data_IF_925942146689
#
_entry.id   IF_925942146689
#
_cell.length_a   1.000
_cell.length_b   1.000
_cell.length_c   1.000
_cell.angle_alpha   90.00
_cell.angle_beta   90.00
_cell.angle_gamma   90.00
#
_symmetry.space_group_name_H-M   'P 1'
#
loop_
_entity.id
_entity.type
_entity.pdbx_description
1 polymer ?
#
# COMPACT_ATOMS: atom_id res chain seq x y z
N UNK A 1 36.52 -32.27 -27.93
CA UNK A 1 36.61 -32.82 -28.88
C UNK A 1 35.35 -33.61 -29.43
N UNK A 2 35.03 -33.08 -30.12
CA UNK A 2 34.34 -33.20 -31.41
C UNK A 2 33.42 -32.11 -32.68
N UNK A 3 34.28 -32.08 -33.20
CA UNK A 3 33.99 -31.08 -34.43
C UNK A 3 32.57 -32.02 -35.64
N UNK A 4 32.51 -30.96 -36.37
CA UNK A 4 31.24 -31.52 -37.73
C UNK A 4 30.52 -30.96 -38.10
N UNK A 5 30.22 -29.79 -39.06
CA UNK A 5 30.09 -29.55 -39.89
C UNK A 5 28.98 -29.62 -41.17
N UNK A 6 29.42 -28.36 -41.24
CA UNK A 6 28.47 -27.82 -42.96
C UNK A 6 27.78 -28.84 -43.38
N UNK A 7 26.35 -28.37 -44.35
CA UNK A 7 25.98 -28.47 -45.46
C UNK A 7 25.59 -27.08 -46.08
N UNK A 8 25.86 -26.38 -47.10
CA UNK A 8 25.31 -25.82 -48.21
C UNK A 8 24.36 -26.63 -49.28
N UNK A 9 23.01 -25.88 -49.60
CA UNK A 9 22.66 -26.22 -51.06
C UNK A 9 21.55 -25.06 -51.19
N UNK A 10 22.08 -24.33 -52.19
CA UNK A 10 21.58 -23.63 -53.32
C UNK A 10 20.78 -24.30 -54.08
N UNK A 11 19.06 -23.64 -54.32
CA UNK A 11 18.81 -24.41 -55.55
C UNK A 11 18.00 -22.92 -56.31
N UNK A 12 18.29 -22.43 -57.42
CA UNK A 12 18.03 -21.83 -58.12
C UNK A 12 16.20 -22.42 -59.13
N UNK A 13 15.37 -21.51 -58.98
CA UNK A 13 14.61 -21.76 -60.17
C UNK A 13 14.17 -20.92 -60.84
N UNK A 14 14.28 -20.62 -61.66
CA UNK A 14 14.01 -19.64 -62.85
C UNK A 14 12.29 -19.79 -63.34
N UNK A 15 11.43 -19.28 -63.16
CA UNK A 15 10.10 -19.64 -63.80
C UNK A 15 9.59 -18.43 -64.27
N UNK A 16 9.88 -18.24 -65.89
CA UNK A 16 9.36 -17.18 -66.71
C UNK A 16 7.41 -17.27 -67.04
N UNK A 17 6.74 -16.52 -66.58
CA UNK A 17 5.35 -15.95 -66.80
C UNK A 17 5.34 -15.27 -67.32
N UNK A 18 4.62 -15.66 -69.10
CA UNK A 18 4.36 -14.70 -69.87
C UNK A 18 3.06 -13.63 -69.29
N UNK A 19 3.27 -12.65 -70.06
CA UNK A 19 2.12 -11.56 -69.77
C UNK A 19 1.01 -11.81 -70.88
N UNK A 20 -0.42 -12.18 -70.58
CA UNK A 20 -1.44 -12.38 -71.01
C UNK A 20 -2.00 -11.02 -70.85
N UNK A 21 -2.12 -10.11 -72.57
CA UNK A 21 -2.50 -8.43 -72.31
C UNK A 21 -4.14 -9.03 -72.38
N UNK A 22 -5.37 -8.67 -71.44
CA UNK A 22 -6.86 -8.90 -71.56
C UNK A 22 -6.73 -7.11 -71.71
N UNK A 23 -7.55 -6.17 -72.71
CA UNK A 23 -8.10 -5.51 -73.47
C UNK A 23 -9.08 -4.99 -72.34
N UNK A 24 -9.58 -4.34 -71.61
CA UNK A 24 -10.77 -4.23 -70.71
C UNK A 24 -10.56 -2.78 -71.29
N UNK A 25 -12.12 -2.11 -71.80
CA UNK A 25 -12.51 -0.72 -71.94
C UNK A 25 -12.89 -0.16 -70.71
N UNK A 26 -12.84 0.88 -70.51
CA UNK A 26 -13.07 1.92 -69.33
C UNK A 26 -14.78 1.75 -68.98
N UNK A 27 -15.22 1.59 -68.32
CA UNK A 27 -16.33 1.43 -67.49
C UNK A 27 -16.40 3.48 -66.82
N UNK A 28 -17.58 3.46 -67.49
CA UNK A 28 -17.48 5.12 -66.88
C UNK A 28 -18.18 4.95 -65.15
N UNK A 29 -17.54 5.76 -64.49
CA UNK A 29 -17.15 6.03 -62.92
C UNK A 29 -18.40 7.07 -63.09
N UNK A 30 -20.04 6.87 -62.20
CA UNK A 30 -20.53 7.74 -61.91
C UNK A 30 -19.65 8.82 -61.16
N UNK A 31 -19.85 10.04 -61.26
CA UNK A 31 -19.29 11.24 -60.43
C UNK A 31 -20.25 11.04 -58.94
N UNK A 32 -20.01 10.32 -57.88
CA UNK A 32 -20.24 10.60 -56.85
C UNK A 32 -20.16 12.05 -56.47
N UNK A 33 -21.07 12.46 -55.82
CA UNK A 33 -21.24 14.03 -55.12
C UNK A 33 -20.44 14.35 -54.35
N UNK A 34 -19.24 15.47 -54.15
CA UNK A 34 -18.31 15.89 -53.10
C UNK A 34 -19.04 15.92 -51.45
N UNK A 35 -20.23 16.10 -51.62
CA UNK A 35 -21.28 16.12 -50.62
C UNK A 35 -21.41 14.87 -49.76
N UNK A 36 -21.02 13.39 -50.49
CA UNK A 36 -21.14 12.14 -49.56
C UNK A 36 -19.94 11.77 -49.14
N UNK A 37 -19.13 12.17 -49.78
CA UNK A 37 -17.88 12.08 -49.16
C UNK A 37 -17.60 12.87 -47.99
N UNK A 38 -17.95 13.98 -47.39
CA UNK A 38 -17.89 14.94 -46.93
C UNK A 38 -18.17 14.36 -45.85
N UNK A 39 -19.74 14.09 -45.46
CA UNK A 39 -20.58 13.70 -44.81
C UNK A 39 -19.93 12.16 -44.34
N UNK A 40 -19.78 11.19 -44.84
CA UNK A 40 -18.86 9.82 -44.38
C UNK A 40 -17.45 10.31 -43.85
N UNK A 41 -16.39 11.22 -44.10
CA UNK A 41 -15.18 11.88 -43.45
C UNK A 41 -15.97 12.71 -41.82
N UNK A 42 -16.90 13.11 -42.04
CA UNK A 42 -16.90 13.85 -40.67
C UNK A 42 -17.97 12.70 -39.67
N UNK A 43 -18.06 12.00 -40.08
CA UNK A 43 -19.11 10.82 -39.22
C UNK A 43 -17.97 10.28 -38.50
N UNK A 44 -17.26 9.63 -39.70
CA UNK A 44 -16.14 9.12 -38.95
C UNK A 44 -14.65 9.79 -38.30
N UNK A 45 -14.85 11.56 -38.28
CA UNK A 45 -13.64 11.97 -37.52
C UNK A 45 -14.96 12.21 -35.84
N UNK A 46 -16.11 12.26 -36.14
CA UNK A 46 -16.92 12.20 -34.88
C UNK A 46 -17.14 11.19 -34.53
N UNK A 47 -17.05 9.91 -34.60
CA UNK A 47 -17.22 8.90 -34.15
C UNK A 47 -15.68 8.49 -33.45
N UNK A 48 -14.23 8.86 -34.18
CA UNK A 48 -13.28 8.76 -33.58
C UNK A 48 -12.71 9.84 -32.24
N UNK A 49 -13.11 11.24 -32.16
CA UNK A 49 -13.28 11.96 -31.24
C UNK A 49 -14.06 11.71 -29.82
N UNK A 50 -15.41 10.72 -30.50
CA UNK A 50 -15.55 9.83 -29.28
C UNK A 50 -15.64 8.87 -29.16
N UNK A 51 -14.66 8.60 -29.01
CA UNK A 51 -13.78 7.34 -29.01
C UNK A 51 -12.52 8.16 -28.50
N UNK A 52 -12.40 9.07 -27.99
CA UNK A 52 -11.13 9.80 -27.05
C UNK A 52 -11.83 9.96 -25.96
N UNK A 53 -11.74 9.15 -24.95
CA UNK A 53 -11.28 9.75 -23.37
C UNK A 53 -12.59 9.68 -23.18
N UNK A 54 -13.64 9.02 -22.78
CA UNK A 54 -14.02 8.43 -21.36
C UNK A 54 -12.75 7.54 -20.59
N UNK A 55 -11.29 8.17 -20.61
CA UNK A 55 -10.23 7.89 -19.24
C UNK A 55 -11.13 8.39 -18.13
N UNK A 56 -12.33 7.28 -17.25
CA UNK A 56 -12.31 8.01 -15.91
C UNK A 56 -10.74 8.00 -15.75
N UNK A 57 -10.55 9.20 -15.32
CA UNK A 57 -9.52 9.48 -14.20
C UNK A 57 -9.76 8.40 -13.46
N UNK A 58 -9.16 7.68 -12.96
CA UNK A 58 -9.13 6.69 -11.51
C UNK A 58 -8.55 7.31 -10.87
N UNK A 59 -9.61 7.82 -9.65
CA UNK A 59 -9.21 8.71 -8.68
C UNK A 59 -8.05 8.31 -8.02
N UNK A 60 -7.42 9.00 -8.40
CA UNK A 60 -5.29 8.73 -7.96
C UNK A 60 -5.36 8.41 -6.43
N UNK A 61 -5.32 7.09 -5.86
CA UNK A 61 -5.40 6.56 -4.60
C UNK A 61 -4.20 7.08 -3.51
N UNK A 62 -3.49 7.80 -4.12
CA UNK A 62 -2.20 8.30 -3.84
C UNK A 62 -2.18 9.80 -4.11
N UNK A 63 -1.72 10.72 -2.82
CA UNK A 63 -1.13 12.03 -2.78
C UNK A 63 -0.03 11.49 -3.27
N UNK A 64 0.83 12.19 -4.13
CA UNK A 64 2.80 12.03 -3.83
C UNK A 64 3.32 13.51 -3.20
N UNK A 65 3.43 13.35 -2.26
CA UNK A 65 4.03 14.66 -1.38
C UNK A 65 6.08 14.53 -1.83
N UNK A 66 6.55 15.25 -2.25
CA UNK A 66 8.08 15.95 -2.15
C UNK A 66 8.54 16.03 -0.63
N UNK A 67 9.15 15.18 0.02
CA UNK A 67 9.40 15.49 1.49
C UNK A 67 11.09 16.05 2.00
N UNK A 68 11.87 15.70 1.22
CA UNK A 68 12.85 16.24 0.79
C UNK A 68 13.62 15.97 -0.48
N UNK A 69 14.69 16.58 -0.82
CA UNK A 69 15.35 16.02 -2.27
C UNK A 69 15.24 14.77 -2.46
N UNK A 70 14.88 14.41 -3.58
CA UNK A 70 15.04 13.05 -3.90
C UNK A 70 14.44 11.69 -2.88
N UNK A 71 13.08 12.00 -1.60
CA UNK A 71 12.89 11.36 -0.98
C UNK A 71 11.38 12.13 -1.06
N UNK A 72 10.29 11.16 -1.56
CA UNK A 72 9.09 11.58 -1.63
C UNK A 72 7.65 10.01 -0.67
N UNK A 73 6.59 10.51 -0.60
CA UNK A 73 5.72 9.71 0.19
C UNK A 73 4.95 9.85 -0.59
N UNK A 74 4.25 8.36 -0.91
CA UNK A 74 2.87 8.29 -1.61
C UNK A 74 2.16 8.42 -0.20
N UNK A 75 0.83 8.99 -0.07
CA UNK A 75 0.10 9.11 1.11
C UNK A 75 -0.99 8.89 0.29
N UNK A 76 -1.23 7.38 0.90
CA UNK A 76 -2.97 7.02 0.79
C UNK A 76 -4.25 7.81 1.20
N UNK A 77 -4.97 7.83 0.28
CA UNK A 77 -6.05 8.48 0.51
C UNK A 77 -7.28 7.77 0.87
N UNK A 78 -7.94 7.77 1.46
CA UNK A 78 -9.11 6.88 2.04
C UNK A 78 -9.66 5.69 1.02
N UNK A 79 -9.78 4.47 1.00
CA UNK A 79 -10.58 3.47 0.41
C UNK A 79 -11.24 2.60 0.69
N UNK A 80 -12.32 1.69 0.65
CA UNK A 80 -12.78 0.51 1.05
C UNK A 80 -11.92 -0.51 2.00
N UNK A 81 -10.69 -1.08 1.49
CA UNK A 81 -9.48 -1.37 2.27
C UNK A 81 -8.58 -0.06 2.45
N UNK A 82 -7.99 -0.05 3.72
CA UNK A 82 -6.45 0.84 4.11
C UNK A 82 -5.53 0.07 3.16
N UNK A 83 -5.04 1.00 2.29
CA UNK A 83 -3.61 1.22 2.11
C UNK A 83 -2.86 2.04 2.79
N UNK A 84 -1.78 1.53 2.99
CA UNK A 84 -0.19 2.24 3.78
C UNK A 84 -0.22 3.50 3.01
N UNK A 85 1.12 4.10 3.92
CA UNK A 85 1.58 5.42 2.79
C UNK A 85 3.03 4.52 2.61
N UNK A 86 4.08 4.76 1.29
CA UNK A 86 4.82 4.20 0.94
C UNK A 86 5.69 5.29 0.63
N UNK A 87 7.03 5.24 0.86
CA UNK A 87 8.04 6.29 0.69
C UNK A 87 9.06 5.30 -0.69
N UNK A 88 9.68 6.71 -0.89
CA UNK A 88 10.58 6.36 -2.03
C UNK A 88 11.49 7.13 -1.98
N UNK A 89 12.64 6.83 -1.88
CA UNK A 89 14.11 6.99 -2.17
C UNK A 89 14.83 7.00 -2.93
N UNK A 90 15.17 8.17 -3.86
CA UNK A 90 16.14 7.84 -5.15
C UNK A 90 17.46 7.89 -4.70
N UNK A 91 18.29 7.07 -5.06
CA UNK A 91 19.44 6.98 -5.15
C UNK A 91 20.20 6.90 -6.44
N UNK A 92 21.84 7.02 -6.44
CA UNK A 92 22.08 7.28 -7.64
C UNK A 92 22.19 5.62 -8.28
N UNK A 93 21.65 4.98 -7.93
CA UNK A 93 21.87 3.70 -9.10
C UNK A 93 20.38 2.85 -8.79
N UNK A 94 19.58 3.20 -8.33
CA UNK A 94 17.90 2.81 -7.74
C UNK A 94 17.56 3.70 -7.28
N UNK A 95 16.57 2.75 -6.72
CA UNK A 95 15.28 3.33 -5.82
C UNK A 95 15.20 2.23 -4.38
N UNK A 96 15.24 3.15 -3.17
CA UNK A 96 14.36 2.41 -2.14
C UNK A 96 12.98 2.56 -2.68
N UNK A 97 12.16 1.79 -2.21
CA UNK A 97 11.17 1.61 -1.74
C UNK A 97 10.53 0.81 -0.22
N UNK A 98 9.51 1.58 0.73
CA UNK A 98 9.12 1.63 2.04
C UNK A 98 7.83 1.19 1.75
N UNK A 99 7.40 0.05 2.08
CA UNK A 99 6.25 -0.48 2.18
C UNK A 99 5.50 -0.76 0.71
N UNK A 100 4.65 -1.79 0.55
CA UNK A 100 3.63 -1.97 -0.38
C UNK A 100 2.50 -2.20 -0.77
N UNK A 101 1.83 -1.80 -0.44
CA UNK A 101 0.09 -1.82 0.19
C UNK A 101 -0.73 -2.95 -0.27
N UNK A 102 -1.90 -2.77 0.03
CA UNK A 102 -2.87 -3.39 0.06
C UNK A 102 -2.98 -4.88 -0.77
N UNK A 103 -2.60 -4.22 -2.44
CA UNK A 103 -2.97 -4.82 -3.34
C UNK A 103 -2.19 -4.34 -4.38
N UNK A 104 -1.99 -5.52 -5.81
CA UNK A 104 -0.94 -5.33 -6.51
C UNK A 104 -1.43 -4.16 -7.27
N UNK A 105 -2.89 -3.52 -7.70
CA UNK A 105 -2.96 -2.63 -7.99
C UNK A 105 -2.76 -0.98 -8.00
N UNK A 106 -2.99 -0.93 -5.86
CA UNK A 106 -2.27 0.03 -5.16
C UNK A 106 -1.10 0.21 -5.52
N UNK A 107 -0.36 -1.18 -5.63
CA UNK A 107 1.22 -0.89 -5.77
C UNK A 107 1.65 -0.62 -6.81
N UNK A 108 0.84 -0.74 -8.08
CA UNK A 108 1.36 -0.32 -9.40
C UNK A 108 1.30 1.35 -9.53
N UNK A 109 0.06 2.26 -8.48
CA UNK A 109 -0.26 3.57 -9.14
C UNK A 109 1.13 3.94 -8.22
N UNK A 110 1.85 3.76 -7.51
CA UNK A 110 3.14 4.10 -6.41
C UNK A 110 3.92 3.48 -7.47
N UNK A 111 4.42 2.65 -8.10
CA UNK A 111 5.45 2.25 -9.42
C UNK A 111 5.46 3.39 -10.32
N UNK A 112 3.80 3.54 -11.00
CA UNK A 112 4.16 5.01 -12.17
C UNK A 112 4.21 6.19 -11.82
N UNK A 113 4.22 6.08 -10.08
CA UNK A 113 4.63 7.66 -9.66
C UNK A 113 6.06 7.22 -9.62
N UNK A 114 6.98 6.51 -9.00
CA UNK A 114 8.25 6.39 -9.50
C UNK A 114 8.60 6.52 -10.36
N UNK A 115 7.67 5.94 -11.74
CA UNK A 115 8.74 5.61 -13.12
C UNK A 115 8.07 7.48 -13.26
N UNK A 116 7.69 8.54 -13.36
CA UNK A 116 7.16 9.47 -13.47
C UNK A 116 8.45 10.48 -12.27
N UNK A 117 9.19 10.43 -11.45
CA UNK A 117 10.04 10.77 -10.57
C UNK A 117 11.21 10.55 -11.23
N UNK A 118 11.65 8.86 -11.61
CA UNK A 118 13.03 9.17 -11.95
C UNK A 118 12.71 7.25 -12.88
N UNK A 119 13.51 7.44 -13.69
CA UNK A 119 14.07 6.45 -15.17
C UNK A 119 14.52 4.77 -14.26
N UNK A 120 15.00 5.05 -12.98
CA UNK A 120 16.00 4.59 -12.31
C UNK A 120 15.06 3.27 -11.73
N UNK A 121 15.79 1.79 -11.71
CA UNK A 121 14.87 0.99 -10.97
C UNK A 121 14.74 0.68 -9.71
N UNK A 122 13.83 0.35 -8.99
CA UNK A 122 13.21 -0.34 -7.74
C UNK A 122 14.36 -1.28 -7.90
N UNK A 123 15.79 -1.24 -6.61
CA UNK A 123 16.11 -2.13 -5.97
C UNK A 123 16.19 -2.92 -5.00
N UNK A 124 15.50 -2.28 -3.87
CA UNK A 124 14.84 -2.51 -2.48
C UNK A 124 13.60 -2.26 -2.12
N UNK A 125 12.71 -3.18 -1.97
CA UNK A 125 11.47 -3.06 -1.06
C UNK A 125 11.31 -3.27 0.00
N UNK A 126 11.52 -2.56 1.37
CA UNK A 126 11.51 -2.66 2.60
C UNK A 126 10.52 -2.90 3.39
N UNK A 127 9.45 -4.03 3.39
CA UNK A 127 8.39 -4.75 4.27
C UNK A 127 9.15 -3.95 5.77
N UNK A 128 8.10 -2.74 6.35
CA UNK A 128 8.26 -2.89 7.48
C UNK A 128 8.14 -3.50 8.77
N UNK A 129 6.28 -4.09 8.64
CA UNK A 129 6.01 -5.10 9.23
C UNK A 129 4.62 -5.96 8.45
N UNK A 130 4.68 -7.01 9.28
CA UNK A 130 3.87 -8.14 8.61
C UNK A 130 2.28 -7.82 8.25
N UNK A 131 1.52 -6.58 8.47
CA UNK A 131 0.05 -6.55 8.20
C UNK A 131 -0.10 -6.63 6.83
N UNK A 132 -0.89 -6.87 6.33
CA UNK A 132 -1.53 -7.03 5.01
C UNK A 132 -1.51 -5.74 3.87
N UNK A 133 -1.67 -4.34 4.05
CA UNK A 133 -1.64 -3.64 3.81
C UNK A 133 0.02 -2.86 3.38
N UNK A 134 1.00 -3.57 4.18
CA UNK A 134 2.22 -2.86 4.09
C UNK A 134 3.22 -4.79 2.84
N UNK A 135 2.44 -5.64 2.57
CA UNK A 135 3.20 -6.68 2.18
C UNK A 135 2.71 -6.71 0.82
N UNK A 136 1.14 -6.86 0.70
CA UNK A 136 0.37 -7.79 0.06
C UNK A 136 0.78 -7.52 -1.53
N UNK A 137 0.80 -6.22 -2.29
CA UNK A 137 1.34 -5.70 -2.85
C UNK A 137 2.21 -6.28 -3.72
N UNK A 138 3.60 -6.50 -2.89
CA UNK A 138 5.30 -6.64 -3.30
C UNK A 138 5.13 -7.24 -4.43
N UNK A 139 4.34 -8.20 -5.18
CA UNK A 139 4.29 -8.82 -6.17
C UNK A 139 4.35 -7.86 -7.55
N UNK A 140 3.90 -6.73 -7.39
CA UNK A 140 3.57 -5.87 -8.43
C UNK A 140 5.29 -5.49 -8.68
N UNK A 141 5.97 -5.39 -7.60
CA UNK A 141 7.33 -4.69 -7.76
C UNK A 141 8.32 -5.99 -8.36
N UNK A 142 7.90 -6.78 -7.92
CA UNK A 142 8.89 -8.26 -8.75
C UNK A 142 8.61 -8.56 -10.14
N UNK A 143 6.86 -8.25 -10.34
CA UNK A 143 6.62 -8.09 -11.95
C UNK A 143 7.50 -6.94 -12.74
N UNK A 144 7.48 -5.39 -11.94
CA UNK A 144 8.05 -4.88 -12.41
C UNK A 144 9.89 -4.70 -12.93
N UNK A 145 10.55 -5.29 -11.74
CA UNK A 145 11.83 -5.59 -11.39
C UNK A 145 12.17 -6.98 -11.17
N UNK A 146 12.42 -7.80 -12.13
CA UNK A 146 12.53 -8.92 -11.10
C UNK A 146 13.84 -9.02 -10.61
N UNK A 147 14.65 -7.98 -10.47
CA UNK A 147 15.65 -7.75 -9.81
C UNK A 147 15.76 -7.51 -8.63
N UNK A 148 14.49 -6.60 -8.01
CA UNK A 148 14.47 -6.11 -6.94
C UNK A 148 14.37 -7.07 -5.31
N UNK A 149 15.34 -6.70 -4.35
CA UNK A 149 15.32 -7.59 -3.54
C UNK A 149 14.26 -6.98 -2.58
N UNK A 150 13.46 -7.67 -2.24
CA UNK A 150 12.70 -7.37 -0.84
C UNK A 150 13.19 -7.96 1.23
N UNK A 151 13.13 -6.90 1.25
CA UNK A 151 13.38 -7.02 2.33
C UNK A 151 12.92 -6.84 3.97
N UNK A 152 12.87 -7.68 4.67
CA UNK A 152 12.63 -7.05 5.91
C UNK A 152 13.17 -7.63 7.44
N UNK A 153 12.73 -7.59 8.81
CA UNK A 153 13.36 -8.29 9.85
C UNK A 153 13.00 -9.88 9.61
N UNK A 154 13.65 -10.33 10.48
CA UNK A 154 13.28 -11.81 9.75
C UNK A 154 11.96 -12.58 11.12
N UNK A 155 11.58 -11.35 11.96
CA UNK A 155 10.50 -11.57 12.64
C UNK A 155 9.29 -11.18 11.75
N UNK A 156 9.09 -10.04 10.93
CA UNK A 156 8.21 -9.91 9.83
C UNK A 156 8.24 -10.55 8.66
N UNK A 157 9.05 -11.00 8.38
CA UNK A 157 9.25 -12.20 7.40
C UNK A 157 8.36 -13.63 8.19
N UNK A 158 8.88 -13.96 8.91
CA UNK A 158 8.24 -14.71 10.13
C UNK A 158 6.56 -14.73 10.07
N UNK A 159 6.26 -13.57 10.59
CA UNK A 159 5.00 -12.47 11.04
C UNK A 159 4.18 -12.84 9.49
N UNK A 160 4.61 -12.86 7.89
CA UNK A 160 4.45 -12.29 6.83
C UNK A 160 3.78 -13.82 6.45
N UNK A 161 4.72 -15.06 7.04
CA UNK A 161 4.25 -16.40 6.38
C UNK A 161 3.43 -16.62 7.37
N UNK A 162 3.28 -16.74 8.69
CA UNK A 162 2.46 -17.70 9.55
C UNK A 162 1.11 -16.68 10.55
N UNK A 163 0.90 -15.52 9.66
CA UNK A 163 0.24 -14.42 10.75
C UNK A 163 -0.38 -14.03 9.09
N UNK A 164 0.58 -12.93 8.28
CA UNK A 164 -0.34 -12.30 7.20
C UNK A 164 -0.73 -13.05 6.30
N UNK A 165 -0.06 -14.05 5.63
CA UNK A 165 -0.67 -14.46 4.51
C UNK A 165 -1.77 -15.59 4.78
N UNK A 166 -2.06 -16.03 6.26
CA UNK A 166 -3.20 -16.36 6.65
C UNK A 166 -4.49 -15.89 7.06
N UNK A 167 -3.80 -14.84 7.49
CA UNK A 167 -5.03 -13.71 7.55
C UNK A 167 -5.40 -13.07 6.37
N UNK A 168 -4.51 -13.06 5.37
CA UNK A 168 -4.87 -12.29 3.68
C UNK A 168 -6.29 -13.61 3.62
N UNK A 169 -5.84 -14.97 3.63
CA UNK A 169 -6.75 -16.02 2.76
C UNK A 169 -7.83 -16.36 3.74
N UNK A 170 -8.18 -16.39 4.78
CA UNK A 170 -9.02 -15.67 5.88
C UNK A 170 -10.15 -14.63 5.19
N UNK A 171 -9.45 -13.45 4.83
CA UNK A 171 -10.36 -12.23 4.48
C UNK A 171 -10.65 -12.60 2.78
N UNK A 172 -10.17 -13.59 2.20
CA UNK A 172 -10.40 -14.02 0.43
C UNK A 172 -11.46 -14.84 1.05
N UNK A 173 -11.69 -15.57 2.13
CA UNK A 173 -12.98 -16.53 2.26
C UNK A 173 -13.93 -15.97 2.47
N UNK A 174 -13.74 -14.25 3.65
CA UNK A 174 -14.93 -13.81 4.12
C UNK A 174 -15.57 -12.74 3.33
N UNK A 175 -14.69 -12.24 2.33
CA UNK A 175 -15.30 -11.27 1.60
C UNK A 175 -16.49 -10.88 0.68
N UNK A 176 -17.07 -12.36 0.11
CA UNK A 176 -17.93 -12.56 -0.30
C UNK A 176 -19.65 -12.70 0.35
N UNK A 177 -19.03 -13.13 1.44
CA UNK A 177 -20.20 -12.65 2.61
C UNK A 177 -20.45 -11.32 2.94
N UNK A 178 -19.38 -10.57 3.46
CA UNK A 178 -19.67 -9.32 3.63
C UNK A 178 -20.28 -8.40 2.36
N UNK A 179 -19.78 -9.05 1.10
CA UNK A 179 -20.10 -8.47 -0.57
C UNK A 179 -21.77 -8.41 -0.43
N UNK A 180 -22.48 -9.57 0.05
CA UNK A 180 -23.78 -9.59 -0.21
C UNK A 180 -24.15 -8.88 1.31
N UNK A 181 -23.96 -8.60 2.13
CA UNK A 181 -24.28 -7.74 3.22
C UNK A 181 -24.41 -6.24 2.70
N UNK A 182 -23.17 -6.04 1.99
CA UNK A 182 -23.51 -4.75 1.26
C UNK A 182 -24.41 -4.14 0.60
N UNK A 183 -25.10 -5.82 -0.26
CA UNK A 183 -26.16 -5.43 -1.40
C UNK A 183 -27.07 -5.72 -1.26
N UNK A 184 -27.36 -6.36 0.54
CA UNK A 184 -28.62 -6.06 1.40
C UNK A 184 -28.69 -5.03 1.96
N UNK A 185 -27.87 -4.47 2.63
CA UNK A 185 -27.61 -2.73 3.02
C UNK A 185 -27.89 -1.85 1.83
N UNK A 186 -27.47 -2.47 0.52
CA UNK A 186 -27.85 -1.28 -0.60
C UNK A 186 -29.41 -1.46 -0.63
N UNK A 187 -30.07 -2.21 -0.50
CA UNK A 187 -31.35 -2.59 -1.03
C UNK A 187 -32.41 -2.31 0.24
N UNK A 188 -31.98 -1.74 1.39
CA UNK A 188 -32.97 -1.21 2.66
C UNK A 188 -32.20 0.39 3.04
N UNK A 189 -31.28 0.61 2.23
CA UNK A 189 -31.00 2.42 2.42
C UNK A 189 -32.53 3.10 1.32
N UNK A 190 -31.89 3.93 2.71
CA UNK A 190 -34.05 5.06 2.23
C UNK A 190 -32.92 6.35 1.44
N UNK A 191 -31.84 6.81 1.62
CA UNK A 191 -31.31 8.39 1.48
C UNK A 191 -30.69 8.09 0.20
N UNK A 192 -30.40 9.08 -0.85
CA UNK A 192 -29.71 8.45 -2.46
C UNK A 192 -27.89 9.11 -1.53
N UNK A 193 -27.45 9.90 -0.58
CA UNK A 193 -26.49 9.72 -0.30
C UNK A 193 -26.04 8.70 0.33
N UNK A 194 -26.61 7.75 1.22
CA UNK A 194 -26.78 6.55 1.62
C UNK A 194 -26.43 5.53 0.54
N UNK A 195 -27.18 5.49 -0.31
CA UNK A 195 -27.10 4.40 -1.11
C UNK A 195 -26.13 4.49 -2.29
N UNK A 196 -25.84 6.18 -2.33
CA UNK A 196 -24.08 6.45 -3.24
C UNK A 196 -22.71 6.09 -2.30
N UNK A 197 -23.15 5.80 -1.04
CA UNK A 197 -22.27 5.19 -0.64
C UNK A 197 -22.20 3.77 -0.45
N UNK A 198 -22.93 3.24 0.25
CA UNK A 198 -23.19 1.96 0.22
C UNK A 198 -22.74 1.34 -1.44
N UNK A 199 -22.98 2.16 -2.64
CA UNK A 199 -22.46 1.21 -3.66
C UNK A 199 -21.27 1.55 -3.98
N UNK A 200 -20.66 2.84 -3.82
CA UNK A 200 -19.31 2.98 -3.46
C UNK A 200 -18.45 1.82 -2.87
N UNK A 201 -19.21 1.57 -1.58
CA UNK A 201 -18.08 0.74 -1.27
C UNK A 201 -18.40 -0.92 -1.39
N UNK A 202 -19.48 -1.15 -1.93
CA UNK A 202 -19.80 -2.56 -2.67
C UNK A 202 -18.56 -2.62 -4.30
N UNK A 203 -18.66 -1.41 -4.93
CA UNK A 203 -17.79 -1.62 -6.17
C UNK A 203 -16.31 -1.59 -5.75
N UNK A 204 -15.84 -1.00 -4.86
CA UNK A 204 -14.71 -1.04 -4.58
C UNK A 204 -14.27 -2.52 -3.25
N UNK A 205 -15.14 -3.20 -2.73
CA UNK A 205 -15.23 -4.01 -2.08
C UNK A 205 -14.92 -5.46 -3.22
N UNK A 206 -16.13 -5.50 -4.33
CA UNK A 206 -15.82 -6.14 -5.69
C UNK A 206 -14.29 -6.07 -6.09
N UNK A 207 -14.09 -5.13 -6.72
CA UNK A 207 -12.68 -4.88 -7.43
C UNK A 207 -11.21 -5.37 -6.27
N UNK A 208 -11.42 -5.07 -4.99
CA UNK A 208 -10.58 -5.76 -3.75
C UNK A 208 -10.58 -7.04 -4.10
N UNK A 209 -11.89 -7.77 -3.74
CA UNK A 209 -11.76 -9.28 -3.93
C UNK A 209 -11.39 -9.93 -5.15
N UNK A 210 -11.76 -9.43 -6.75
CA UNK A 210 -11.13 -9.37 -7.45
C UNK A 210 -9.34 -9.91 -7.88
N UNK A 211 -8.73 -9.05 -6.93
CA UNK A 211 -7.27 -8.68 -7.31
C UNK A 211 -6.99 -9.89 -6.31
N UNK A 212 -7.37 -9.87 -4.65
CA UNK A 212 -7.18 -10.29 -3.40
C UNK A 212 -6.95 -11.75 -3.56
N UNK A 213 -7.81 -12.49 -4.04
CA UNK A 213 -7.76 -13.89 -4.52
C UNK A 213 -6.56 -14.31 -5.46
N UNK A 214 -6.20 -13.68 -6.00
CA UNK A 214 -4.71 -14.13 -6.75
C UNK A 214 -3.76 -13.60 -5.97
N UNK A 215 -3.46 -12.96 -5.19
CA UNK A 215 -2.27 -12.47 -4.35
C UNK A 215 -2.08 -13.72 -3.62
N UNK A 216 -0.16 -13.74 -4.29
CA UNK A 216 0.33 -14.75 -3.73
C UNK A 216 1.37 -14.95 -2.69
N UNK A 217 0.99 -13.55 -1.98
CA UNK A 217 1.77 -13.21 -0.59
C UNK A 217 3.49 -13.26 -0.62
N UNK A 218 4.06 -12.43 -1.22
CA UNK A 218 5.48 -12.42 -1.24
C UNK A 218 6.35 -12.65 0.00
N UNK A 219 7.08 -13.54 -0.01
CA UNK A 219 7.94 -13.59 1.71
C UNK A 219 9.16 -12.59 1.06
N UNK A 220 9.91 -11.79 2.18
CA UNK A 220 10.98 -10.96 1.65
C UNK A 220 12.33 -11.89 1.52
N UNK A 221 13.44 -11.76 0.61
CA UNK A 221 14.27 -12.31 0.19
C UNK A 221 15.71 -12.04 0.64
N UNK A 222 15.57 -11.11 1.91
CA UNK A 222 16.39 -10.63 2.78
C UNK A 222 16.02 -10.19 3.71
N UNK A 223 16.70 -10.40 5.23
CA UNK A 223 16.28 -10.47 6.33
C UNK A 223 17.16 -9.48 6.66
N UNK A 224 16.94 -8.75 8.10
CA UNK A 224 17.81 -7.97 8.65
C UNK A 224 17.49 -7.96 10.39
N UNK A 225 18.78 -8.22 11.06
CA UNK A 225 18.58 -9.01 12.26
C UNK A 225 18.64 -7.52 13.30
N UNK A 226 19.19 -7.08 12.94
CA UNK A 226 18.71 -5.33 13.45
C UNK A 226 19.43 -4.07 12.51
N UNK A 227 19.92 -3.87 11.93
CA UNK A 227 20.51 -3.10 11.25
C UNK A 227 21.36 -3.46 9.79
N UNK A 228 20.75 -2.66 8.57
CA UNK A 228 21.61 -2.40 7.37
C UNK A 228 21.99 -1.32 6.96
N UNK A 229 23.24 -0.31 6.64
CA UNK A 229 23.25 1.04 5.67
C UNK A 229 23.22 0.65 4.36
N UNK A 230 22.60 1.12 3.54
CA UNK A 230 22.66 1.48 2.14
C UNK A 230 23.22 2.30 1.81
N UNK A 231 24.18 2.67 1.07
CA UNK A 231 25.00 3.81 0.78
C UNK A 231 24.99 3.90 -0.45
N UNK A 232 24.58 5.07 -1.04
CA UNK A 232 24.99 6.11 -2.06
C UNK A 232 25.11 7.09 -2.26
N UNK A 233 25.61 7.59 -3.26
CA UNK A 233 26.28 9.60 -3.20
C UNK A 233 25.09 10.40 -3.27
N UNK A 234 23.70 9.79 -3.47
CA UNK A 234 22.77 10.97 -3.26
C UNK A 234 21.76 11.00 -1.64
N UNK A 235 21.66 9.41 -1.11
CA UNK A 235 21.50 9.62 0.05
C UNK A 235 21.99 7.79 0.50
N UNK A 236 22.37 7.89 2.08
CA UNK A 236 22.41 7.13 3.17
C UNK A 236 21.13 6.47 3.68
N UNK A 237 20.63 5.37 3.29
CA UNK A 237 19.30 5.08 3.78
C UNK A 237 19.88 3.27 5.04
N UNK A 238 19.55 4.18 6.32
CA UNK A 238 19.73 2.63 7.29
C UNK A 238 18.55 2.27 7.53
N UNK A 239 17.91 1.23 7.54
CA UNK A 239 16.83 0.61 7.68
C UNK A 239 17.81 -0.41 9.36
N UNK A 240 16.65 -0.07 10.23
CA UNK A 240 17.06 -0.68 11.82
C UNK A 240 15.62 -0.94 12.37
N UNK A 241 15.47 -1.97 13.25
CA UNK A 241 15.02 -2.74 14.55
C UNK A 241 15.44 -1.94 15.25
N UNK A 242 14.73 -1.11 16.01
CA UNK A 242 14.67 -0.22 16.91
C UNK A 242 13.84 -0.73 18.53
N UNK A 243 13.53 -2.24 18.08
CA UNK A 243 12.61 -2.58 19.60
C UNK A 243 11.02 -3.38 19.06
N UNK A 244 10.35 -3.99 19.97
CA UNK A 244 9.34 -4.46 19.89
C UNK A 244 8.20 -3.31 20.26
N UNK A 245 7.58 -2.71 19.21
CA UNK A 245 6.37 -2.00 18.99
C UNK A 245 4.93 -2.35 18.90
N UNK A 246 4.32 -1.84 17.43
CA UNK A 246 3.27 -2.07 16.56
C UNK A 246 2.90 -3.50 16.52
N UNK A 247 4.76 -4.38 15.95
CA UNK A 247 4.42 -6.02 16.01
C UNK A 247 5.74 -5.99 16.48
N UNK A 248 6.29 -7.38 16.48
CA UNK A 248 7.67 -7.98 16.98
C UNK A 248 8.64 -7.59 16.38
N UNK A 249 8.65 -7.18 14.76
CA UNK A 249 9.54 -7.15 13.98
C UNK A 249 9.86 -5.63 12.94
N UNK A 250 8.59 -4.84 13.65
CA UNK A 250 8.95 -3.47 13.00
C UNK A 250 10.28 -2.65 12.66
N UNK A 251 10.83 -2.37 11.19
CA UNK A 251 11.69 -1.50 10.75
C UNK A 251 11.61 0.10 10.56
N UNK A 252 12.14 0.46 11.12
CA UNK A 252 12.37 1.80 10.47
C UNK A 252 13.62 2.19 9.67
N UNK A 253 13.05 3.01 8.39
CA UNK A 253 14.09 3.54 7.73
C UNK A 253 14.82 5.14 8.05
N UNK A 254 15.73 5.39 8.28
CA UNK A 254 16.09 6.24 8.19
C UNK A 254 17.27 7.37 7.10
N UNK A 255 17.10 8.52 6.61
CA UNK A 255 17.34 9.27 5.60
C UNK A 255 17.84 9.61 6.21
N UNK A 256 19.77 9.87 7.28
CA UNK A 256 20.44 11.28 8.13
C UNK A 256 20.65 12.39 7.03
N UNK A 257 20.82 12.30 6.10
CA UNK A 257 21.18 13.15 5.08
C UNK A 257 19.66 14.21 4.89
N UNK A 258 18.88 13.55 4.69
CA UNK A 258 17.13 14.39 4.19
C UNK A 258 16.88 14.53 5.82
N UNK A 259 17.27 13.84 6.75
CA UNK A 259 16.55 14.31 8.04
C UNK A 259 14.81 13.65 7.99
N UNK A 260 14.80 12.74 7.05
CA UNK A 260 13.62 11.30 7.18
C UNK A 260 13.29 10.25 7.60
N UNK A 261 12.65 10.61 8.95
CA UNK A 261 12.14 8.86 8.99
C UNK A 261 10.95 8.09 9.10
N UNK A 262 10.94 6.82 8.37
CA UNK A 262 9.57 6.22 7.86
C UNK A 262 9.67 5.26 9.22
N UNK A 263 8.35 5.00 9.66
CA UNK A 263 8.41 4.58 10.40
C UNK A 263 7.07 3.28 10.79
N UNK A 264 6.66 3.48 9.32
CA UNK A 264 5.44 2.27 9.26
C UNK A 264 4.88 2.31 10.26
N UNK A 265 3.97 1.41 10.89
CA UNK A 265 2.73 1.96 11.34
C UNK A 265 3.16 1.99 13.50
N UNK A 266 4.60 2.24 13.60
CA UNK A 266 5.31 2.34 14.81
C UNK A 266 5.01 3.44 14.91
N UNK A 267 4.16 4.60 14.23
CA UNK A 267 4.05 5.89 14.33
C UNK A 267 3.64 6.72 13.15
N UNK A 268 2.68 6.94 13.18
CA UNK A 268 1.42 7.96 12.22
C UNK A 268 1.11 8.93 13.15
N UNK A 269 -0.15 9.46 11.93
CA UNK A 269 -0.88 10.71 12.10
C UNK A 269 -2.11 9.94 13.12
N UNK A 270 -3.00 8.99 12.57
CA UNK A 270 -3.65 8.15 13.31
C UNK A 270 -3.50 7.64 14.66
N UNK A 271 -4.53 6.56 15.19
CA UNK A 271 -3.90 6.20 16.69
C UNK A 271 -3.38 4.79 16.75
N UNK A 272 -2.77 4.49 17.98
CA UNK A 272 -2.07 3.18 18.15
C UNK A 272 -2.82 2.51 17.89
N UNK A 273 -2.15 1.14 17.36
CA UNK A 273 -3.41 -0.42 17.63
C UNK A 273 -2.84 -1.43 17.76
N UNK A 274 -3.58 -1.93 18.99
CA UNK A 274 -2.47 -2.94 19.55
C UNK A 274 -2.87 -4.31 19.29
N UNK A 275 -3.31 -4.84 18.53
CA UNK A 275 -3.90 -6.10 17.63
C UNK A 275 -2.93 -7.21 18.11
N UNK A 276 -1.64 -6.08 17.52
CA UNK A 276 0.05 -7.41 17.57
C UNK A 276 1.08 -6.79 18.49
N UNK A 277 0.91 -5.54 19.13
CA UNK A 277 1.48 -4.83 19.47
C UNK A 277 2.55 -5.35 21.09
N UNK A 278 3.37 -4.75 21.92
CA UNK A 278 4.35 -4.70 22.38
C UNK A 278 4.07 -3.58 23.16
N UNK A 279 2.90 -3.04 24.09
CA UNK A 279 2.64 -1.40 24.46
C UNK A 279 3.56 -0.83 25.31
N UNK A 280 4.30 -2.33 26.37
CA UNK A 280 5.22 -1.27 27.06
C UNK A 280 6.76 -1.01 26.53
N UNK A 281 6.94 -1.65 25.41
CA UNK A 281 8.34 -1.86 24.97
C UNK A 281 8.10 -0.94 23.68
N UNK A 282 6.90 -0.60 23.18
CA UNK A 282 6.58 0.53 22.19
C UNK A 282 6.96 1.68 22.93
N UNK A 283 6.25 2.07 23.76
CA UNK A 283 7.04 3.38 24.71
C UNK A 283 8.69 3.37 24.79
N UNK A 284 9.49 2.45 24.71
CA UNK A 284 10.54 2.46 24.58
C UNK A 284 10.99 2.48 23.09
N UNK A 285 10.50 1.54 22.15
CA UNK A 285 10.80 1.93 20.84
C UNK A 285 10.91 3.36 20.47
N UNK A 286 9.82 3.78 20.60
CA UNK A 286 9.68 5.16 20.51
C UNK A 286 10.43 6.32 21.24
N UNK A 287 11.34 6.04 21.83
CA UNK A 287 12.24 7.00 22.18
C UNK A 287 13.44 6.44 21.61
N UNK A 288 13.35 5.12 21.28
CA UNK A 288 14.72 4.85 20.59
C UNK A 288 14.80 5.83 19.17
N UNK A 289 13.65 5.90 18.74
CA UNK A 289 13.46 6.41 17.15
C UNK A 289 13.79 8.00 17.34
N UNK A 290 12.74 8.55 18.11
CA UNK A 290 12.81 9.84 18.72
C UNK A 290 14.60 10.46 18.82
N UNK A 291 15.61 9.42 19.60
CA UNK A 291 16.70 10.47 19.69
C UNK A 291 17.29 10.36 18.19
N UNK A 292 16.95 10.03 17.19
CA UNK A 292 17.57 10.12 15.70
C UNK A 292 16.90 11.95 15.18
N UNK A 293 18.58 12.04 14.42
CA UNK A 293 17.95 13.59 14.47
C UNK A 293 17.69 13.90 12.92
N UNK A 294 16.02 13.82 12.74
CA UNK A 294 14.92 13.90 12.09
C UNK A 294 14.33 15.43 11.98
N UNK A 295 13.79 15.70 10.74
CA UNK A 295 12.71 16.86 11.16
C UNK A 295 11.22 16.23 10.78
N UNK A 296 11.34 15.16 9.74
CA UNK A 296 10.06 14.86 8.97
C UNK A 296 10.13 13.54 9.24
N UNK A 297 8.64 12.69 9.46
CA UNK A 297 8.18 11.29 9.58
C UNK A 297 7.03 11.15 8.58
N UNK A 298 7.69 9.82 8.15
CA UNK A 298 6.67 9.34 6.78
C UNK A 298 5.83 7.79 7.52
N UNK A 299 4.97 8.46 8.33
CA UNK A 299 4.01 7.12 8.82
C UNK A 299 3.52 6.16 7.91
N UNK A 300 3.29 4.79 8.28
CA UNK A 300 2.24 4.10 7.67
C UNK A 300 1.11 4.55 7.12
N UNK A 301 0.59 5.71 7.92
CA UNK A 301 -0.56 5.86 7.60
C UNK A 301 -0.46 7.15 7.65
N UNK A 302 -2.08 8.04 7.43
CA UNK A 302 -2.19 9.75 7.45
C UNK A 302 -1.10 10.47 7.00
N UNK A 303 -1.20 11.82 7.27
CA UNK A 303 -0.13 13.11 6.59
C UNK A 303 0.97 13.01 7.22
N UNK A 304 2.10 13.54 6.33
CA UNK A 304 3.54 13.45 6.69
C UNK A 304 3.50 14.32 8.23
N UNK A 305 4.62 13.94 9.33
CA UNK A 305 4.73 14.66 9.96
C UNK A 305 5.90 15.22 10.37
N UNK A 306 5.80 16.51 11.24
CA UNK A 306 6.97 17.51 11.35
C UNK A 306 7.24 17.53 12.87
N UNK A 307 8.34 17.25 13.11
CA UNK A 307 9.05 17.38 14.44
C UNK A 307 8.85 15.59 15.30
N UNK A 308 9.06 16.42 16.11
CA UNK A 308 8.56 14.90 17.14
C UNK A 308 7.49 15.08 18.37
N UNK A 309 6.38 15.91 18.06
CA UNK A 309 5.61 15.96 18.70
C UNK A 309 4.31 14.95 18.92
N UNK A 310 4.21 14.53 17.55
CA UNK A 310 3.16 12.63 18.03
C UNK A 310 4.17 11.96 18.59
N UNK A 311 5.10 11.44 18.71
CA UNK A 311 5.89 11.21 19.40
C UNK A 311 5.47 10.86 21.02
N UNK A 312 5.65 12.09 21.45
CA UNK A 312 4.95 12.40 22.80
C UNK A 312 3.16 12.40 23.00
N UNK A 313 3.00 12.47 22.16
CA UNK A 313 0.99 12.29 21.94
C UNK A 313 0.98 10.73 22.37
N UNK A 314 1.77 9.97 21.32
CA UNK A 314 1.86 8.22 21.04
C UNK A 314 2.14 7.72 22.82
N UNK A 315 3.28 8.29 23.32
CA UNK A 315 4.20 7.62 24.27
C UNK A 315 3.44 7.84 25.77
N UNK A 316 2.20 8.88 25.32
CA UNK A 316 1.66 9.46 26.69
C UNK A 316 0.19 8.83 26.57
N UNK A 317 -0.31 8.33 25.34
CA UNK A 317 -1.71 7.70 24.76
C UNK A 317 -1.31 6.51 25.95
N UNK A 318 -0.34 5.79 25.06
CA UNK A 318 0.07 4.27 25.59
C UNK A 318 0.44 4.14 27.31
N UNK A 319 1.24 4.91 27.54
CA UNK A 319 1.09 4.90 29.18
C UNK A 319 -0.46 4.99 29.99
N UNK A 320 -1.45 6.63 29.34
CA UNK A 320 -2.19 6.75 30.33
C UNK A 320 -3.31 5.23 29.71
N UNK A 321 -3.16 4.67 28.46
CA UNK A 321 -3.92 3.11 28.56
C UNK A 321 -3.65 2.16 29.32
N UNK A 322 -2.03 1.68 29.32
CA UNK A 322 -1.81 1.01 29.65
C UNK A 322 -2.02 0.90 30.93
N UNK A 323 -1.98 2.05 32.19
CA UNK A 323 -1.50 2.25 33.37
C UNK A 323 -3.14 2.41 33.61
N UNK A 324 -4.24 2.87 33.29
CA UNK A 324 -5.40 2.43 33.58
C UNK A 324 -6.67 1.64 33.22
N UNK A 325 -5.87 0.18 32.27
CA UNK A 325 -6.21 -0.84 32.54
C UNK A 325 -5.74 -1.66 33.69
N UNK A 326 -4.38 -1.35 33.81
CA UNK A 326 -3.80 -1.78 35.24
C UNK A 326 -4.40 -1.76 36.45
N UNK A 327 -4.36 -0.19 36.54
CA UNK A 327 -5.34 0.25 37.81
C UNK A 327 -6.47 -0.88 37.97
N UNK A 328 -7.56 -0.60 36.66
CA UNK A 328 -8.74 -1.54 36.83
C UNK A 328 -8.67 -2.72 37.09
N UNK A 329 -7.85 -3.73 36.70
CA UNK A 329 -7.19 -5.39 36.99
C UNK A 329 -6.97 -5.25 38.33
N UNK A 330 -6.11 -4.36 38.68
CA UNK A 330 -5.60 -4.60 40.21
C UNK A 330 -6.09 -4.18 41.20
N UNK A 331 -7.73 -3.29 40.77
CA UNK A 331 -8.85 -3.38 41.89
C UNK A 331 -9.79 -4.37 42.13
N UNK A 332 -9.30 -5.95 40.89
CA UNK A 332 -10.25 -6.73 40.81
C UNK A 332 -11.37 -6.31 39.79
N UNK A 333 -11.52 -5.33 39.29
CA UNK A 333 -12.68 -4.51 38.31
C UNK A 333 -12.61 -5.28 37.06
N UNK A 334 -13.69 -5.70 36.13
CA UNK A 334 -13.93 -6.42 34.75
C UNK A 334 -13.18 -5.69 33.76
N UNK A 335 -13.60 -5.90 32.82
CA UNK A 335 -13.32 -5.28 30.99
C UNK A 335 -14.33 -4.32 31.02
N UNK A 336 -15.95 -4.46 31.62
CA UNK A 336 -16.88 -3.63 31.32
C UNK A 336 -16.61 -2.55 32.32
N UNK A 337 -16.14 -2.61 33.22
CA UNK A 337 -15.94 -1.01 33.93
C UNK A 337 -14.57 -0.28 33.30
N UNK A 338 -13.62 -1.61 33.05
CA UNK A 338 -12.33 -0.42 32.42
C UNK A 338 -13.19 -0.23 30.98
N UNK A 339 -13.76 -0.33 29.98
CA UNK A 339 -14.39 0.63 29.07
C UNK A 339 -15.64 1.82 29.60
N UNK A 340 -16.16 1.00 30.44
CA UNK A 340 -16.87 2.55 31.07
C UNK A 340 -16.17 3.49 31.61
N UNK A 341 -14.89 3.59 31.95
CA UNK A 341 -13.85 4.64 33.40
C UNK A 341 -13.35 5.02 32.08
N UNK A 342 -12.30 4.22 31.29
CA UNK A 342 -10.98 4.54 30.53
C UNK A 342 -11.72 5.04 28.90
N UNK A 343 -12.71 4.79 28.58
CA UNK A 343 -13.13 5.14 27.15
C UNK A 343 -13.38 6.86 27.11
N UNK A 344 -14.23 7.41 28.21
CA UNK A 344 -14.55 8.32 27.95
C UNK A 344 -13.56 9.43 28.46
N UNK A 345 -12.47 9.35 29.22
CA UNK A 345 -11.21 9.81 29.60
C UNK A 345 -10.58 9.93 28.67
N UNK A 346 -9.96 9.07 27.84
CA UNK A 346 -9.27 9.06 26.86
C UNK A 346 -10.11 9.54 25.48
N UNK A 347 -10.74 9.18 25.24
CA UNK A 347 -11.37 10.15 24.07
C UNK A 347 -11.47 11.38 24.18
N UNK A 348 -11.56 12.21 25.81
CA UNK A 348 -11.61 13.43 26.00
C UNK A 348 -10.37 14.36 25.37
N UNK A 349 -9.73 13.35 26.25
CA UNK A 349 -8.18 14.15 26.11
C UNK A 349 -7.17 14.00 25.10
N UNK A 350 -7.86 12.86 24.06
CA UNK A 350 -6.79 12.43 22.74
C UNK A 350 -7.27 12.16 21.24
N UNK A 351 -9.23 12.61 21.23
CA UNK A 351 -9.67 12.56 20.23
C UNK A 351 -9.89 13.71 19.15
N UNK A 352 -8.69 14.38 19.46
CA UNK A 352 -8.31 15.54 18.83
C UNK A 352 -7.01 16.08 18.25
N UNK A 353 -6.38 14.50 18.83
CA UNK A 353 -5.10 14.64 18.83
C UNK A 353 -4.48 13.36 17.70
N UNK A 354 -5.26 12.40 17.30
CA UNK A 354 -5.38 11.74 16.44
C UNK A 354 -6.41 12.01 15.14
N UNK A 355 -5.95 11.43 13.98
CA UNK A 355 -6.71 11.18 12.64
C UNK A 355 -7.64 10.27 12.74
N UNK A 356 -8.94 10.19 12.08
CA UNK A 356 -9.49 8.81 12.11
C UNK A 356 -8.77 7.99 11.36
N UNK A 357 -7.87 7.43 11.67
CA UNK A 357 -7.07 6.18 10.61
C UNK A 357 -6.75 5.44 12.11
N UNK A 358 -6.84 3.57 11.17
CA UNK A 358 -8.31 3.12 10.53
C UNK A 358 -9.55 3.42 10.66
N UNK A 359 -9.86 4.01 11.67
CA UNK A 359 -11.11 4.25 11.92
C UNK A 359 -10.99 5.52 13.16
N UNK A 360 -12.48 5.82 12.84
CA UNK A 360 -12.60 6.89 13.83
C UNK A 360 -12.20 6.68 15.52
N UNK A 361 -11.21 7.42 15.99
CA UNK A 361 -10.65 6.97 17.22
C UNK A 361 -11.67 6.25 18.20
N UNK A 362 -13.27 7.36 18.53
CA UNK A 362 -13.85 6.67 19.92
C UNK A 362 -13.78 4.95 19.35
N UNK A 363 -13.92 4.08 18.30
CA UNK A 363 -13.87 2.87 17.69
C UNK A 363 -12.61 2.45 18.58
N UNK A 364 -11.62 3.13 17.93
CA UNK A 364 -10.19 2.01 18.02
C UNK A 364 -9.78 2.02 19.89
N UNK A 365 -10.03 2.93 20.34
CA UNK A 365 -10.21 2.98 21.60
C UNK A 365 -10.78 1.90 22.85
N UNK A 366 -11.60 1.37 22.36
CA UNK A 366 -12.77 0.40 23.11
C UNK A 366 -11.79 -0.89 22.78
N UNK A 367 -10.72 -1.36 21.31
CA UNK A 367 -10.68 -1.88 21.19
C UNK A 367 -9.12 -2.28 21.63
N UNK A 368 -8.79 -0.93 21.88
CA UNK A 368 -7.58 -0.81 22.52
C UNK A 368 -7.30 -1.12 23.97
N UNK A 369 -8.23 -0.41 24.81
CA UNK A 369 -8.80 -1.14 25.99
C UNK A 369 -9.12 -2.36 26.02
N UNK A 370 -10.00 -3.50 25.30
CA UNK A 370 -9.92 -4.85 25.12
C UNK A 370 -8.69 -5.69 25.16
N UNK A 371 -7.81 -5.11 24.52
CA UNK A 371 -6.10 -5.85 24.45
C UNK A 371 -5.50 -5.14 25.53
N UNK A 372 -5.81 -4.38 25.63
CA UNK A 372 -4.77 -3.72 26.77
C UNK A 372 -5.11 -4.48 28.45
N UNK A 373 -6.24 -5.10 28.22
CA UNK A 373 -7.26 -5.29 29.72
C UNK A 373 -6.48 -7.07 29.75
N UNK A 374 -6.67 -7.92 28.43
CA UNK A 374 -5.51 -9.27 28.39
C UNK A 374 -4.80 -9.26 28.63
N UNK A 375 -3.96 -8.66 27.79
CA UNK A 375 -2.77 -8.25 27.90
C UNK A 375 -1.97 -8.39 29.84
N UNK A 376 -3.06 -7.75 30.38
CA UNK A 376 -3.05 -7.30 31.94
C UNK A 376 -2.75 -7.88 32.75
N UNK A 377 -4.30 -9.14 32.14
CA UNK A 377 -4.71 -10.45 33.28
C UNK A 377 -3.97 -11.25 32.48
N UNK A 378 -2.83 -11.04 31.85
CA UNK A 378 -2.06 -12.83 31.08
C UNK A 378 -3.13 -13.29 30.60
N UNK A 379 -4.02 -12.82 29.97
CA UNK A 379 -4.37 -13.98 28.64
C UNK A 379 -4.07 -13.34 27.14
N UNK A 380 -3.55 -14.72 26.78
CA UNK A 380 -2.76 -14.47 25.70
C UNK A 380 -3.84 -13.80 24.49
N UNK A 381 -3.24 -12.84 23.81
CA UNK A 381 -3.82 -12.09 22.58
C UNK A 381 -3.39 -13.33 21.31
N UNK A 382 -4.11 -14.08 21.10
CA UNK A 382 -3.64 -15.79 20.60
C UNK A 382 -5.30 -15.52 18.92
#
# INVERSE_FOLDING_TARGET
MFTVCVGRHAALVSGRFRFLSCRHKPARLASLSKAVAWKCFYTFVLQFLLLSATSLAADDIFQIVRVSDGVYAAIAKPTFRLNCNAAIIVQDDGVVVVDSESIPSAAREVIIAIKRITDKPVKFLVITHFHGDHFQGAQAYLSEWPGVQVLSSDATREGIAKRGIPRMRRETLDLPARIETLKADLQRANGEKEKAEIQKNLDQAGAYFSELKDVQGVLPSLTVDRDITLRSKLHTVQITWLGLAHTDGDLFVYVPDAKVLVTGDALHSGTPTLTDASPYEWIRTLEAAESLDFATVIGGHGDVLHGKAMFEVWKQFLTDLMAGVANVAASGGTLAEARQTLAPALIAKYGQKFENIPAPFSQTVYANIDIGFRIVCGKSVK
#
